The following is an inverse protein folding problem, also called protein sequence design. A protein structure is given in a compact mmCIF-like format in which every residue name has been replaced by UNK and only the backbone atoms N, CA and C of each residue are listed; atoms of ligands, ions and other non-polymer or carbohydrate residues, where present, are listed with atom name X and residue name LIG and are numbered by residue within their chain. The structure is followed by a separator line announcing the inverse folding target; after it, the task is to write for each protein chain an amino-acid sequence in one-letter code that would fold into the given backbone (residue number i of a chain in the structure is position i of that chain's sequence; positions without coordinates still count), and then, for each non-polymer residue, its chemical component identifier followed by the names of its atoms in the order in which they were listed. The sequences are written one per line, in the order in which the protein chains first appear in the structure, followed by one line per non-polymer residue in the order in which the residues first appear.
data_IF_965185065092
#
_entry.id   IF_965185065092
#
_cell.length_a   1.000
_cell.length_b   1.000
_cell.length_c   1.000
_cell.angle_alpha   90.00
_cell.angle_beta   90.00
_cell.angle_gamma   90.00
#
_symmetry.space_group_name_H-M   'P 1'
#
loop_
_entity.id
_entity.type
_entity.pdbx_description
1 polymer ?
#
# COMPACT_ATOMS: atom_id res chain seq x y z
N UNK A 1 14.78 -17.13 -7.75
CA UNK A 1 13.56 -18.11 -7.07
C UNK A 1 13.88 -17.90 -6.04
N UNK A 2 14.75 -18.85 -5.01
CA UNK A 2 14.75 -19.28 -3.73
C UNK A 2 14.96 -17.91 -2.74
N UNK A 3 15.51 -17.22 -2.98
CA UNK A 3 15.65 -15.73 -2.18
C UNK A 3 14.19 -14.92 -2.45
N UNK A 4 13.82 -14.61 -2.96
CA UNK A 4 12.46 -14.30 -2.84
C UNK A 4 11.55 -15.06 -1.97
N UNK A 5 11.32 -16.11 -2.29
CA UNK A 5 10.62 -17.20 -1.31
C UNK A 5 10.97 -16.95 0.02
N UNK A 6 11.93 -16.96 0.39
CA UNK A 6 12.87 -16.65 1.88
C UNK A 6 12.51 -15.53 2.14
N UNK A 7 12.36 -14.18 1.86
CA UNK A 7 11.89 -12.88 1.89
C UNK A 7 10.45 -12.91 2.23
N UNK A 8 9.58 -13.57 1.63
CA UNK A 8 8.65 -13.71 1.70
C UNK A 8 7.81 -13.23 3.42
N UNK A 9 8.27 -14.30 4.25
CA UNK A 9 8.16 -14.18 5.65
C UNK A 9 8.44 -12.78 6.29
N UNK A 10 9.34 -12.57 5.88
CA UNK A 10 10.34 -11.40 6.45
C UNK A 10 11.33 -11.32 7.50
N UNK A 11 11.67 -11.12 8.37
CA UNK A 11 12.63 -11.00 9.68
C UNK A 11 13.55 -11.66 9.13
N UNK A 12 14.11 -12.74 9.41
CA UNK A 12 15.19 -13.73 9.95
C UNK A 12 15.36 -14.18 8.57
N UNK A 13 13.85 -14.38 7.60
CA UNK A 13 14.08 -14.72 5.94
C UNK A 13 14.63 -13.81 5.18
N UNK A 14 14.84 -12.14 5.60
CA UNK A 14 15.02 -11.69 4.73
C UNK A 14 16.82 -11.59 4.95
N UNK A 15 16.77 -11.67 6.23
CA UNK A 15 18.49 -11.59 6.03
C UNK A 15 19.26 -13.02 5.15
N UNK A 16 18.54 -13.91 5.50
CA UNK A 16 19.06 -14.93 4.49
C UNK A 16 19.04 -14.41 2.71
N UNK A 17 17.69 -13.98 2.45
CA UNK A 17 17.42 -13.74 1.17
C UNK A 17 18.77 -12.48 1.06
N UNK A 18 19.49 -11.81 1.61
CA UNK A 18 20.21 -10.45 1.58
C UNK A 18 22.07 -11.59 0.92
N UNK A 19 21.98 -12.92 1.84
CA UNK A 19 23.08 -13.76 1.99
C UNK A 19 23.05 -14.12 0.07
N UNK A 20 21.73 -14.96 -0.13
CA UNK A 20 21.46 -15.43 -1.46
C UNK A 20 21.94 -14.57 -2.70
N UNK A 21 21.50 -13.25 -2.69
CA UNK A 21 21.25 -12.31 -3.38
C UNK A 21 22.80 -11.22 -3.62
N UNK A 22 23.70 -11.55 -3.01
CA UNK A 22 24.77 -11.59 -2.68
C UNK A 22 26.08 -12.71 -3.56
N UNK A 23 25.58 -13.75 -3.31
CA UNK A 23 26.28 -14.79 -4.39
C UNK A 23 25.42 -14.48 -5.71
N UNK A 24 24.35 -14.22 -5.87
CA UNK A 24 23.75 -14.26 -7.23
C UNK A 24 24.75 -13.21 -7.83
N UNK A 25 24.73 -11.69 -7.04
CA UNK A 25 25.34 -10.83 -7.68
C UNK A 25 26.62 -11.32 -7.82
N UNK A 26 27.44 -11.97 -7.78
CA UNK A 26 28.89 -12.77 -7.71
C UNK A 26 29.14 -13.25 -8.92
N UNK A 27 28.07 -14.26 -9.10
CA UNK A 27 28.22 -15.29 -10.33
C UNK A 27 27.78 -13.95 -11.60
N UNK A 28 26.35 -13.63 -11.48
CA UNK A 28 25.86 -12.28 -12.41
C UNK A 28 27.07 -11.71 -13.06
N UNK A 29 28.06 -11.12 -12.10
CA UNK A 29 29.49 -10.30 -12.22
C UNK A 29 30.15 -10.82 -12.97
N UNK A 30 30.25 -12.62 -12.84
CA UNK A 30 31.23 -13.40 -13.45
C UNK A 30 31.30 -13.74 -15.06
N UNK A 31 29.87 -13.63 -14.87
CA UNK A 31 28.79 -14.30 -16.55
C UNK A 31 29.30 -12.95 -17.37
N UNK A 32 29.52 -12.24 -16.99
CA UNK A 32 29.33 -11.00 -18.01
C UNK A 32 28.31 -10.69 -19.23
N UNK A 33 26.78 -11.36 -18.30
CA UNK A 33 25.34 -11.54 -19.35
C UNK A 33 24.99 -10.40 -18.49
N UNK A 34 24.47 -9.10 -19.47
CA UNK A 34 23.44 -8.46 -19.41
C UNK A 34 22.04 -8.79 -18.81
N UNK A 35 21.61 -9.89 -19.10
CA UNK A 35 20.51 -10.91 -19.27
C UNK A 35 20.25 -10.93 -17.48
N UNK A 36 21.19 -11.43 -17.02
CA UNK A 36 21.48 -12.31 -15.67
C UNK A 36 21.53 -11.04 -14.96
N UNK A 37 22.19 -10.02 -15.47
CA UNK A 37 22.64 -8.89 -14.70
C UNK A 37 21.41 -8.32 -13.63
N UNK A 38 20.51 -7.73 -15.30
CA UNK A 38 19.09 -7.35 -14.99
C UNK A 38 18.69 -8.23 -14.29
N UNK A 39 17.98 -9.81 -14.30
CA UNK A 39 17.21 -10.76 -13.45
C UNK A 39 18.12 -10.51 -12.25
N UNK A 40 19.25 -10.26 -11.65
CA UNK A 40 19.32 -9.97 -10.29
C UNK A 40 19.54 -9.00 -9.47
N UNK A 41 19.37 -7.75 -10.55
CA UNK A 41 18.76 -6.48 -9.78
C UNK A 41 17.13 -6.35 -9.22
N UNK A 42 16.46 -6.71 -10.77
CA UNK A 42 15.22 -7.13 -10.21
C UNK A 42 14.56 -7.87 -9.32
N UNK A 43 15.17 -9.01 -9.28
CA UNK A 43 14.54 -9.56 -7.55
C UNK A 43 15.54 -9.05 -6.58
N UNK A 44 16.48 -8.21 -6.73
CA UNK A 44 17.00 -8.02 -5.36
C UNK A 44 16.06 -6.60 -5.23
N UNK A 45 15.47 -5.42 -6.03
CA UNK A 45 14.48 -4.77 -6.12
C UNK A 45 12.87 -5.35 -5.66
N UNK A 46 12.58 -6.56 -5.43
CA UNK A 46 11.37 -6.82 -5.18
C UNK A 46 11.70 -7.50 -3.65
N UNK A 47 12.82 -7.94 -3.72
CA UNK A 47 13.27 -8.20 -2.27
C UNK A 47 13.44 -6.95 -1.22
N UNK A 48 13.93 -5.97 -1.37
CA UNK A 48 13.88 -4.73 -1.32
C UNK A 48 12.40 -4.16 -0.36
N UNK A 49 11.40 -4.33 -1.72
CA UNK A 49 10.11 -4.11 -1.94
C UNK A 49 9.36 -5.00 -0.30
N UNK A 50 9.50 -6.08 -0.64
CA UNK A 50 8.70 -7.15 0.33
C UNK A 50 9.21 -6.83 1.59
N UNK A 51 10.99 -6.28 2.07
CA UNK A 51 11.52 -6.16 3.19
C UNK A 51 11.26 -4.58 4.10
N UNK A 52 10.20 -3.28 3.13
CA UNK A 52 9.96 -2.42 3.32
C UNK A 52 10.93 -1.07 2.58
N UNK A 53 11.98 -1.64 2.10
CA UNK A 53 13.30 -0.79 1.64
C UNK A 53 12.74 -0.35 0.58
N UNK A 54 11.60 0.57 0.41
CA UNK A 54 11.27 1.24 -1.06
C UNK A 54 11.63 1.71 -1.84
N UNK A 55 12.72 2.65 -1.39
CA UNK A 55 13.37 3.78 -2.07
C UNK A 55 14.30 2.70 -2.77
N UNK A 56 15.44 2.09 -2.04
CA UNK A 56 16.18 0.51 -2.80
C UNK A 56 15.44 -0.44 -3.95
N UNK A 57 14.15 -0.38 -3.36
CA UNK A 57 13.56 -1.30 -4.60
C UNK A 57 13.26 -0.80 -5.64
N UNK A 58 12.63 0.46 -5.82
CA UNK A 58 12.84 1.46 -6.88
C UNK A 58 13.81 1.23 -7.74
N UNK A 59 15.03 1.86 -6.97
CA UNK A 59 15.91 1.93 -7.77
C UNK A 59 16.26 0.95 -8.85
N UNK A 60 16.49 -0.63 -7.92
CA UNK A 60 16.86 -1.75 -8.67
C UNK A 60 15.97 -2.11 -9.73
N UNK A 61 14.49 -1.95 -9.16
CA UNK A 61 13.75 -2.12 -10.45
C UNK A 61 13.81 -1.33 -11.98
N UNK A 62 14.18 -0.05 -11.21
CA UNK A 62 14.76 0.47 -12.48
C UNK A 62 15.97 0.11 -13.40
N UNK A 63 16.80 0.14 -12.90
CA UNK A 63 17.88 -0.42 -13.07
C UNK A 63 17.53 -1.47 -14.24
N UNK A 64 16.98 -2.60 -13.23
CA UNK A 64 17.19 -3.69 -14.20
C UNK A 64 15.90 -3.59 -15.30
N UNK A 65 15.07 -2.59 -15.46
CA UNK A 65 14.17 -2.19 -16.33
C UNK A 65 14.85 -1.60 -17.44
N UNK A 66 16.32 -0.90 -17.50
CA UNK A 66 16.78 -0.26 -18.12
C UNK A 66 18.15 -1.10 -18.65
N UNK A 67 18.44 -2.48 -18.12
CA UNK A 67 18.96 -2.88 -18.96
C UNK A 67 18.61 -4.05 -19.94
N UNK A 68 17.37 -4.22 -19.16
CA UNK A 68 16.74 -5.63 -20.54
C UNK A 68 16.06 -4.79 -21.46
N UNK A 69 15.94 -3.25 -21.39
CA UNK A 69 15.43 -2.09 -22.57
C UNK A 69 16.38 -2.14 -23.51
N UNK A 70 17.90 -1.99 -23.06
CA UNK A 70 18.55 -1.59 -23.94
C UNK A 70 19.98 -2.33 -23.91
N UNK A 71 20.02 -3.66 -23.64
CA UNK A 71 21.20 -4.86 -23.57
C UNK A 71 20.84 -5.97 -23.59
N UNK A 72 19.33 -6.40 -23.90
CA UNK A 72 19.00 -7.77 -23.80
C UNK A 72 17.90 -7.33 -24.87
N UNK A 73 17.40 -9.14 -25.44
CA UNK A 73 16.51 -9.08 -26.15
C UNK A 73 15.65 -10.29 -26.13
N UNK A 74 14.47 -10.22 -26.33
CA UNK A 74 13.15 -11.03 -25.72
C UNK A 74 12.98 -11.32 -24.41
N UNK A 75 12.95 -10.00 -23.67
CA UNK A 75 12.96 -9.80 -22.18
C UNK A 75 11.78 -9.38 -21.52
N UNK A 76 11.00 -9.19 -22.65
CA UNK A 76 9.34 -8.71 -22.24
C UNK A 76 9.26 -8.95 -21.28
N UNK A 77 8.64 -10.39 -20.69
CA UNK A 77 8.15 -10.63 -19.20
C UNK A 77 8.97 -10.23 -18.22
N UNK A 78 10.07 -10.10 -18.21
CA UNK A 78 10.85 -9.49 -17.15
C UNK A 78 10.66 -8.14 -17.01
N UNK A 79 10.58 -7.60 -18.23
CA UNK A 79 10.50 -5.77 -18.60
C UNK A 79 8.86 -5.65 -17.61
N UNK A 80 7.77 -6.58 -17.64
CA UNK A 80 6.77 -6.77 -17.01
C UNK A 80 6.59 -6.92 -16.11
N UNK A 81 7.28 -8.02 -15.52
CA UNK A 81 7.07 -8.23 -14.20
C UNK A 81 7.84 -7.21 -13.12
N UNK A 82 9.25 -6.16 -13.73
CA UNK A 82 9.90 -5.34 -12.80
C UNK A 82 9.12 -3.99 -12.94
N UNK A 83 8.20 -3.37 -14.42
CA UNK A 83 7.43 -2.02 -13.92
C UNK A 83 6.24 -2.68 -13.46
N UNK A 84 5.56 -3.58 -13.31
CA UNK A 84 4.60 -4.03 -12.22
C UNK A 84 4.83 -3.74 -10.75
N UNK A 85 5.97 -4.36 -10.21
CA UNK A 85 6.45 -4.00 -8.82
C UNK A 85 7.25 -2.57 -8.74
N UNK A 86 7.84 -1.93 -9.71
CA UNK A 86 8.00 -0.27 -9.51
C UNK A 86 7.12 0.59 -9.09
N UNK A 87 5.56 0.14 -10.31
CA UNK A 87 4.17 0.86 -9.98
C UNK A 87 3.87 0.39 -8.73
N UNK A 88 3.96 -0.97 -8.08
CA UNK A 88 3.79 -0.82 -6.79
C UNK A 88 4.41 0.34 -5.68
N UNK A 89 5.52 -0.09 -5.84
CA UNK A 89 6.33 0.92 -4.90
C UNK A 89 6.41 2.61 -4.66
N UNK A 90 6.20 2.88 -6.17
CA UNK A 90 5.35 4.12 -6.00
C UNK A 90 3.72 4.29 -5.75
N UNK A 91 3.35 3.79 -5.58
CA UNK A 91 2.08 4.10 -4.84
C UNK A 91 1.79 3.91 -3.44
N UNK A 92 2.96 2.39 -3.15
CA UNK A 92 3.15 2.57 -1.70
C UNK A 92 4.42 4.38 -1.14
N UNK A 93 4.96 4.29 -2.08
CA UNK A 93 6.02 5.60 -1.20
C UNK A 93 4.87 7.10 -1.47
N UNK A 94 3.84 6.86 -2.14
CA UNK A 94 2.57 7.97 -2.48
C UNK A 94 3.04 8.55 -3.98
N UNK A 95 4.22 8.63 -4.73
CA UNK A 95 4.48 9.50 -5.35
C UNK A 95 3.28 9.06 -6.82
N UNK A 96 1.76 10.00 -6.49
CA UNK A 96 0.94 9.46 -7.11
C UNK A 96 0.95 10.04 -8.73
N UNK A 97 1.55 11.23 -8.89
CA UNK A 97 1.54 11.48 -10.14
C UNK A 97 2.07 10.64 -11.20
N UNK A 98 3.72 10.39 -10.80
CA UNK A 98 4.20 9.62 -11.58
C UNK A 98 3.45 8.26 -11.59
N UNK A 99 2.77 7.58 -10.90
CA UNK A 99 1.87 6.53 -10.78
C UNK A 99 0.62 6.60 -12.11
N UNK A 100 0.08 7.23 -11.64
CA UNK A 100 -0.84 7.95 -12.95
C UNK A 100 -0.60 7.96 -14.22
N UNK A 101 0.64 8.91 -14.56
CA UNK A 101 1.14 9.15 -15.28
C UNK A 101 1.70 7.92 -16.64
N UNK A 102 2.36 6.78 -15.39
CA UNK A 102 2.44 5.11 -16.06
C UNK A 102 2.03 4.64 -16.39
N UNK A 103 0.48 3.75 -15.37
CA UNK A 103 -0.28 3.31 -15.46
C UNK A 103 -1.23 3.05 -16.55
N UNK A 104 -1.46 4.00 -17.81
CA UNK A 104 -2.55 4.04 -18.89
C UNK A 104 -1.21 3.34 -20.15
N UNK A 105 -0.13 3.48 -19.98
CA UNK A 105 0.77 2.65 -20.51
C UNK A 105 1.29 1.28 -20.45
N UNK A 106 1.17 1.11 -18.92
CA UNK A 106 1.46 0.03 -18.41
C UNK A 106 0.25 -0.98 -19.21
N UNK A 107 -1.06 -0.71 -18.69
CA UNK A 107 -2.45 -1.35 -18.75
C UNK A 107 -2.38 -1.98 -20.70
N UNK A 108 -1.98 -0.82 -21.52
CA UNK A 108 -2.16 -0.84 -22.98
C UNK A 108 -1.39 -2.23 -23.01
N UNK A 109 0.03 -1.83 -22.60
CA UNK A 109 0.96 -2.91 -23.36
C UNK A 109 0.37 -4.60 -22.80
N UNK A 110 0.43 -4.28 -21.25
CA UNK A 110 -0.45 -5.69 -20.52
C UNK A 110 -1.66 -5.98 -21.75
N UNK A 111 -2.65 -5.51 -22.18
CA UNK A 111 -3.50 -5.68 -22.87
C UNK A 111 -3.88 -6.32 -24.02
N UNK A 112 -2.53 -5.74 -24.84
CA UNK A 112 -1.87 -5.55 -26.53
C UNK A 112 -1.34 -7.13 -26.41
N UNK A 113 -0.66 -7.09 -25.07
CA UNK A 113 -0.19 -9.05 -25.36
C UNK A 113 -1.08 -10.02 -24.90
N UNK A 114 -2.17 -10.12 -24.25
CA UNK A 114 -2.98 -10.70 -23.61
C UNK A 114 -2.28 -11.15 -22.73
N UNK A 115 -1.40 -10.40 -22.02
CA UNK A 115 -0.71 -10.49 -20.20
C UNK A 115 -1.93 -10.41 -19.19
N UNK A 116 -2.52 -11.78 -19.09
CA UNK A 116 -3.76 -11.46 -18.01
C UNK A 116 -3.02 -10.77 -16.52
N UNK A 117 -1.47 -11.65 -16.32
CA UNK A 117 -1.23 -11.58 -14.85
C UNK A 117 -0.55 -9.57 -14.47
N UNK A 118 -0.05 -9.25 -15.64
CA UNK A 118 -0.02 -8.00 -15.67
C UNK A 118 -0.58 -7.19 -15.22
N UNK A 119 -2.12 -7.34 -16.44
CA UNK A 119 -3.17 -6.88 -16.44
C UNK A 119 -4.28 -6.66 -15.15
N UNK A 120 -4.58 -7.79 -14.65
CA UNK A 120 -5.43 -7.99 -13.60
C UNK A 120 -4.42 -7.43 -12.36
N UNK A 121 -3.22 -7.92 -12.05
CA UNK A 121 -2.03 -6.97 -11.09
C UNK A 121 -1.95 -5.81 -11.07
N UNK A 122 -2.16 -4.49 -12.14
CA UNK A 122 -2.04 -3.70 -12.00
C UNK A 122 -3.31 -3.00 -11.67
N UNK A 123 -4.79 -3.23 -12.57
CA UNK A 123 -5.84 -2.90 -12.23
C UNK A 123 -6.14 -2.80 -10.54
N UNK A 124 -6.43 -4.04 -10.01
CA UNK A 124 -6.43 -4.60 -8.43
C UNK A 124 -5.41 -3.90 -7.76
N UNK A 125 -4.48 -3.38 -7.93
CA UNK A 125 -3.51 -2.15 -7.30
C UNK A 125 -3.39 -0.81 -7.14
N UNK A 126 -4.03 -0.46 -8.49
CA UNK A 126 -4.21 1.03 -9.01
C UNK A 126 -4.91 1.71 -7.97
N UNK A 127 -5.66 1.49 -6.88
CA UNK A 127 -6.89 2.14 -6.35
C UNK A 127 -5.89 3.56 -5.48
N UNK A 128 -4.75 4.05 -5.33
CA UNK A 128 -4.47 5.39 -5.37
C UNK A 128 -4.29 5.81 -6.25
N UNK A 129 -4.14 5.63 -7.71
CA UNK A 129 -3.96 6.29 -8.65
C UNK A 129 -5.81 6.64 -8.81
N UNK A 130 -6.45 5.68 -9.11
CA UNK A 130 -7.98 6.08 -9.35
C UNK A 130 -8.77 6.92 -8.51
N UNK A 131 -8.27 7.31 -6.84
CA UNK A 131 -8.48 7.91 -5.95
C UNK A 131 -7.74 9.29 -6.39
N UNK A 132 -6.61 9.36 -6.22
CA UNK A 132 -6.00 10.67 -6.68
C UNK A 132 -6.80 11.40 -7.86
N UNK A 133 -7.18 10.52 -8.86
CA UNK A 133 -7.76 11.16 -9.80
C UNK A 133 -9.59 11.61 -9.31
N UNK A 134 -9.56 11.18 -8.24
CA UNK A 134 -11.23 11.13 -7.85
C UNK A 134 -12.20 10.20 -9.39
N UNK A 135 -11.65 9.38 -9.87
CA UNK A 135 -12.60 8.77 -10.51
C UNK A 135 -12.48 7.13 -10.01
N UNK A 136 -13.47 6.73 -8.84
CA UNK A 136 -13.81 5.79 -8.39
C UNK A 136 -14.89 4.85 -8.82
N UNK A 137 -15.38 5.36 -9.91
CA UNK A 137 -16.48 4.21 -10.33
C UNK A 137 -15.77 3.83 -11.99
N UNK A 138 -14.67 4.72 -12.38
CA UNK A 138 -13.66 3.83 -13.73
C UNK A 138 -12.71 3.17 -12.81
N UNK A 139 -12.22 3.05 -11.48
CA UNK A 139 -11.57 2.30 -10.79
C UNK A 139 -11.96 0.59 -10.44
N UNK A 140 -13.57 1.23 -10.07
CA UNK A 140 -14.57 -0.05 -9.61
C UNK A 140 -14.58 -1.22 -11.06
N UNK A 141 -14.93 -0.19 -11.82
CA UNK A 141 -14.94 -1.36 -13.31
C UNK A 141 -13.69 -1.71 -13.84
N UNK A 142 -13.09 -1.15 -13.84
CA UNK A 142 -11.35 -1.59 -13.90
C UNK A 142 -10.77 -2.62 -13.19
N UNK A 143 -10.97 -2.62 -11.69
CA UNK A 143 -10.91 -4.48 -10.52
C UNK A 143 -12.04 -5.13 -10.77
N UNK A 144 -13.39 -4.86 -11.49
CA UNK A 144 -14.07 -5.91 -11.37
C UNK A 144 -14.37 -6.35 -12.76
N UNK A 145 -13.97 -5.78 -13.78
CA UNK A 145 -13.80 -6.45 -14.98
C UNK A 145 -12.33 -7.37 -15.30
N UNK A 146 -11.45 -6.96 -14.69
CA UNK A 146 -9.59 -7.46 -14.34
C UNK A 146 -10.10 -8.70 -13.39
N UNK A 147 -10.77 -8.89 -12.59
CA UNK A 147 -11.29 -10.20 -11.33
C UNK A 147 -12.01 -10.80 -12.13
N UNK A 148 -13.19 -10.84 -13.31
CA UNK A 148 -14.47 -11.41 -13.68
C UNK A 148 -13.42 -12.50 -14.71
N UNK A 149 -12.22 -12.24 -15.34
CA UNK A 149 -11.28 -13.11 -15.71
C UNK A 149 -10.33 -13.62 -15.53
N UNK A 150 -10.43 -13.53 -13.86
CA UNK A 150 -10.08 -14.09 -13.16
C UNK A 150 -9.48 -15.74 -12.56
N UNK A 151 -8.73 -16.63 -12.92
CA UNK A 151 -8.60 -18.06 -12.65
C UNK A 151 -9.51 -17.49 -10.66
N UNK A 152 -10.54 -18.61 -10.68
CA UNK A 152 -11.09 -18.64 -9.38
C UNK A 152 -10.72 -20.14 -8.66
N UNK A 153 -9.82 -20.87 -8.73
CA UNK A 153 -9.14 -21.77 -8.74
C UNK A 153 -8.37 -21.77 -7.31
N UNK A 154 -8.98 -21.06 -6.47
CA UNK A 154 -8.04 -20.56 -5.28
C UNK A 154 -8.17 -19.01 -5.09
N UNK A 155 -8.03 -18.26 -3.88
CA UNK A 155 -7.77 -17.31 -3.31
C UNK A 155 -5.85 -16.55 -4.05
N UNK A 156 -5.98 -15.92 -4.98
CA UNK A 156 -4.68 -15.08 -5.38
C UNK A 156 -4.20 -13.54 -4.46
N UNK A 157 -3.22 -13.42 -4.36
CA UNK A 157 -3.37 -11.91 -4.42
C UNK A 157 -3.84 -10.60 -5.66
N UNK A 158 -4.40 -11.01 -6.26
CA UNK A 158 -5.65 -10.51 -7.33
C UNK A 158 -6.75 -10.64 -6.31
N UNK A 159 -7.12 -11.25 -5.44
CA UNK A 159 -8.63 -11.33 -5.29
C UNK A 159 -8.33 -10.37 -4.49
N UNK A 160 -7.43 -10.60 -3.03
CA UNK A 160 -6.91 -9.76 -1.91
C UNK A 160 -6.60 -8.35 -2.82
N UNK A 161 -6.19 -8.22 -3.76
CA UNK A 161 -5.80 -6.59 -4.32
C UNK A 161 -7.73 -5.72 -4.59
N UNK A 162 -8.37 -6.79 -5.03
CA UNK A 162 -9.82 -6.21 -5.53
C UNK A 162 -10.87 -6.04 -4.44
N UNK A 163 -10.30 -6.70 -3.37
CA UNK A 163 -10.75 -6.08 -1.82
C UNK A 163 -10.59 -5.27 -1.24
N UNK A 164 -9.00 -4.91 -1.24
CA UNK A 164 -8.32 -4.01 -0.64
C UNK A 164 -8.70 -2.20 -1.45
N UNK A 165 -8.64 -2.78 -2.92
CA UNK A 165 -8.88 -1.51 -3.78
C UNK A 165 -10.62 -0.60 -3.56
N UNK A 166 -11.73 -1.94 -3.39
CA UNK A 166 -12.70 -1.62 -3.37
C UNK A 166 -12.83 -1.01 -1.72
N UNK A 167 -12.67 -1.60 -1.25
CA UNK A 167 -12.50 -1.04 0.65
C UNK A 167 -12.10 0.45 0.94
N UNK A 168 -11.04 0.62 -0.24
CA UNK A 168 -10.39 1.72 -0.05
C UNK A 168 -11.49 3.21 -0.90
N UNK A 169 -11.88 2.61 -1.90
CA UNK A 169 -13.09 3.15 -2.35
C UNK A 169 -14.19 3.68 -1.85
N UNK A 170 -14.48 2.96 -0.73
CA UNK A 170 -15.90 2.86 0.12
C UNK A 170 -15.27 4.19 1.12
N UNK A 171 -13.93 3.62 1.39
CA UNK A 171 -13.41 4.98 2.48
C UNK A 171 -13.20 6.25 2.05
N UNK A 172 -12.28 6.11 0.90
CA UNK A 172 -12.79 7.30 0.10
C UNK A 172 -13.83 7.89 -0.29
N UNK A 173 -15.09 7.32 -0.46
CA UNK A 173 -16.30 7.76 -0.70
C UNK A 173 -17.35 8.07 1.11
N UNK A 174 -16.67 8.05 2.12
CA UNK A 174 -16.80 7.80 3.44
C UNK A 174 -18.23 7.13 4.02
N UNK A 175 -18.01 5.94 2.73
CA UNK A 175 -18.72 4.35 3.34
C UNK A 175 -18.27 3.84 4.07
N UNK A 176 -17.52 3.65 5.52
CA UNK A 176 -17.04 3.17 6.47
C UNK A 176 -17.77 1.88 6.61
N UNK A 177 -19.22 1.81 6.57
CA UNK A 177 -20.03 0.38 7.18
C UNK A 177 -19.86 -0.08 5.77
N UNK A 178 -19.87 0.22 4.69
CA UNK A 178 -19.93 -0.74 3.44
C UNK A 178 -18.08 -1.39 3.46
N UNK A 179 -17.13 0.04 3.74
CA UNK A 179 -16.36 -0.71 4.06
C UNK A 179 -15.49 -1.78 4.86
N UNK A 180 -16.17 -1.27 6.20
CA UNK A 180 -15.96 -3.00 7.34
C UNK A 180 -16.56 -3.71 6.77
N UNK A 181 -17.76 -4.18 6.41
CA UNK A 181 -18.72 -5.10 5.54
C UNK A 181 -18.05 -6.00 5.08
N UNK A 182 -17.10 -5.53 4.01
CA UNK A 182 -16.63 -5.76 2.59
C UNK A 182 -15.03 -6.94 3.38
N UNK A 183 -14.17 -5.55 4.20
CA UNK A 183 -13.03 -6.50 4.36
C UNK A 183 -13.61 -7.56 5.73
N UNK A 184 -14.42 -7.74 6.24
CA UNK A 184 -14.90 -8.55 7.30
C UNK A 184 -15.08 -9.76 6.27
N UNK A 185 -16.27 -9.91 5.66
CA UNK A 185 -16.75 -11.04 4.76
C UNK A 185 -15.52 -11.39 3.77
N UNK A 186 -14.55 -10.70 3.30
CA UNK A 186 -13.52 -11.51 2.63
C UNK A 186 -12.08 -12.20 3.76
N UNK A 187 -12.66 -11.83 5.27
CA UNK A 187 -11.25 -12.64 5.85
C UNK A 187 -11.21 -13.69 5.71
N UNK A 188 -12.13 -14.49 6.04
CA UNK A 188 -12.19 -16.24 5.91
C UNK A 188 -11.65 -16.22 4.91
N UNK A 189 -11.78 -16.04 3.42
CA UNK A 189 -10.83 -16.09 2.58
C UNK A 189 -9.60 -16.35 2.87
N UNK A 190 -9.28 -14.87 2.97
CA UNK A 190 -8.15 -14.31 3.03
C UNK A 190 -6.76 -15.26 3.96
N UNK A 191 -7.91 -15.64 5.28
CA UNK A 191 -7.00 -16.76 6.39
C UNK A 191 -6.86 -17.79 5.89
N UNK A 192 -8.31 -18.41 4.94
CA UNK A 192 -7.49 -19.95 4.18
C UNK A 192 -6.42 -20.16 3.22
N UNK A 193 -6.15 -18.60 2.92
CA UNK A 193 -4.99 -18.94 1.89
C UNK A 193 -3.57 -19.11 2.44
N UNK A 194 -3.00 -19.01 1.28
CA UNK A 194 -1.40 -19.25 1.58
C UNK A 194 -0.55 -17.17 1.83
N UNK A 195 -1.53 -16.68 1.47
CA UNK A 195 -1.17 -15.33 1.45
C UNK A 195 -1.09 -14.88 2.82
N UNK A 196 -0.95 -14.85 3.65
CA UNK A 196 -0.96 -15.07 5.29
C UNK A 196 0.73 -14.94 5.82
N UNK A 197 1.24 -16.02 4.95
CA UNK A 197 2.59 -16.00 5.05
C UNK A 197 3.10 -14.94 4.78
N UNK A 198 3.09 -14.14 3.26
CA UNK A 198 3.38 -12.89 3.01
C UNK A 198 3.52 -11.89 4.12
N UNK A 199 4.29 -11.26 4.68
CA UNK A 199 4.38 -9.66 5.61
C UNK A 199 3.54 -9.35 5.14
N UNK A 200 4.06 -8.42 4.36
CA UNK A 200 3.59 -7.17 3.33
C UNK A 200 2.08 -7.34 3.18
N UNK A 201 1.41 -8.57 2.82
CA UNK A 201 -0.04 -8.61 2.69
C UNK A 201 -0.85 -8.87 4.04
N UNK A 202 0.05 -9.59 5.15
CA UNK A 202 -0.81 -10.02 6.01
C UNK A 202 -0.97 -8.60 7.30
N UNK A 203 0.14 -7.50 7.29
CA UNK A 203 -0.22 -6.54 7.59
C UNK A 203 -0.67 -4.87 6.55
N UNK A 204 -0.53 -4.93 5.65
CA UNK A 204 -1.58 -4.43 4.81
C UNK A 204 -3.31 -4.80 5.00
N UNK A 205 -3.48 -5.99 5.14
CA UNK A 205 -5.12 -6.74 5.56
C UNK A 205 -5.20 -6.48 6.65
N UNK A 206 -4.27 -5.87 8.16
CA UNK A 206 -4.64 -5.87 9.16
C UNK A 206 -4.72 -4.33 9.46
N UNK A 207 -3.91 -3.32 8.89
CA UNK A 207 -4.05 -1.95 8.51
C UNK A 207 -5.57 -1.85 8.22
N UNK A 208 -6.20 -2.58 6.99
CA UNK A 208 -6.93 -2.07 6.18
C UNK A 208 -8.24 -1.90 6.99
N UNK A 209 -8.39 -3.34 7.53
CA UNK A 209 -9.30 -4.09 8.71
C UNK A 209 -9.36 -3.07 9.52
N UNK A 210 -8.35 -2.79 10.27
CA UNK A 210 -8.63 -1.18 11.38
C UNK A 210 -9.05 0.03 11.09
N UNK A 211 -8.53 0.64 9.67
CA UNK A 211 -9.41 1.45 9.43
C UNK A 211 -10.20 1.59 9.19
N UNK A 212 -10.69 0.32 8.13
CA UNK A 212 -12.41 0.44 8.52
C UNK A 212 -13.25 0.29 9.29
N UNK A 213 -12.48 -0.86 10.79
CA UNK A 213 -13.24 -0.46 11.27
C UNK A 213 -13.77 0.95 12.20
N UNK A 214 -12.84 1.70 11.82
CA UNK A 214 -13.01 3.28 12.95
C UNK A 214 -13.72 3.77 12.02
N UNK A 215 -13.67 3.55 10.58
CA UNK A 215 -14.82 4.58 10.02
C UNK A 215 -16.23 4.00 10.27
N UNK A 216 -16.33 2.69 10.03
CA UNK A 216 -17.18 2.43 10.59
C UNK A 216 -18.13 2.83 11.75
N UNK A 217 -16.77 2.88 12.65
CA UNK A 217 -17.37 3.06 14.02
C UNK A 217 -17.89 4.62 14.14
N UNK A 218 -17.38 5.68 13.13
CA UNK A 218 -17.83 7.03 12.76
C UNK A 218 -18.84 6.91 12.79
N UNK A 219 -19.27 6.63 11.78
CA UNK A 219 -20.94 6.55 10.62
C UNK A 219 -22.04 7.00 11.74
N UNK A 220 -22.87 7.46 11.31
CA UNK A 220 -23.89 8.32 12.17
C UNK A 220 -24.75 7.08 11.81
N UNK A 221 -25.03 6.46 11.30
CA UNK A 221 -26.08 5.25 11.22
C UNK A 221 -25.49 3.73 12.41
N UNK A 222 -24.43 3.98 12.02
CA UNK A 222 -23.46 3.34 13.23
C UNK A 222 -24.02 3.20 14.76
N UNK A 223 -25.16 1.87 15.33
CA UNK A 223 -25.54 1.86 16.51
C UNK A 223 -24.51 1.93 17.88
N UNK A 224 -24.75 2.99 18.39
CA UNK A 224 -23.80 3.27 19.60
C UNK A 224 -23.08 2.07 20.60
N UNK A 225 -24.04 1.25 20.64
CA UNK A 225 -23.43 -0.24 21.45
C UNK A 225 -22.58 -0.83 20.44
N UNK A 226 -22.13 -0.55 18.79
CA UNK A 226 -21.37 -1.49 18.25
C UNK A 226 -20.01 -0.54 18.49
N UNK A 227 -20.01 0.64 18.47
CA UNK A 227 -19.06 1.48 18.06
C UNK A 227 -17.56 0.73 19.29
N UNK A 228 -17.84 0.83 20.86
CA UNK A 228 -16.76 -0.29 21.80
C UNK A 228 -16.25 -1.51 20.92
N UNK A 229 -16.98 -2.46 20.15
CA UNK A 229 -16.42 -3.43 19.38
C UNK A 229 -15.46 -3.32 18.48
N UNK A 230 -16.10 -2.34 17.89
CA UNK A 230 -15.16 -2.05 16.68
C UNK A 230 -14.33 -1.39 16.89
N UNK A 231 -13.90 -0.75 17.90
CA UNK A 231 -12.47 0.29 18.41
C UNK A 231 -11.59 -0.95 19.31
N UNK A 232 -11.90 -1.90 19.77
CA UNK A 232 -11.20 -3.00 20.42
C UNK A 232 -10.69 -3.84 19.25
N UNK A 233 -11.43 -3.81 18.18
CA UNK A 233 -11.19 -4.23 17.06
C UNK A 233 -9.97 -3.71 16.73
N UNK A 234 -9.94 -2.21 16.04
CA UNK A 234 -8.60 -1.54 15.60
C UNK A 234 -7.55 -1.88 17.06
N UNK A 235 -7.83 -1.39 17.76
CA UNK A 235 -6.92 -1.46 19.03
C UNK A 235 -6.17 -2.78 18.61
N UNK A 236 -7.01 -4.18 18.38
CA UNK A 236 -6.25 -5.31 18.55
C UNK A 236 -5.54 -5.79 17.41
N UNK A 237 -5.83 -4.79 16.49
CA UNK A 237 -4.77 -5.25 14.89
C UNK A 237 -3.90 -3.79 14.87
N UNK A 238 -3.85 -2.84 16.25
CA UNK A 238 -2.54 -1.82 16.28
C UNK A 238 -1.74 -2.50 16.92
N UNK A 239 -2.02 -3.46 18.29
CA UNK A 239 -1.24 -4.31 18.50
C UNK A 239 -0.48 -5.32 17.81
N UNK A 240 -1.11 -6.14 16.99
CA UNK A 240 -0.88 -7.39 15.78
C UNK A 240 0.17 -6.51 15.46
N UNK A 241 0.17 -4.84 14.63
CA UNK A 241 1.01 -4.49 13.21
C UNK A 241 1.87 -4.46 14.39
N UNK A 242 2.30 -3.92 15.61
CA UNK A 242 3.55 -3.70 16.22
C UNK A 242 4.43 -4.88 17.00
N UNK A 243 4.19 -6.20 16.95
CA UNK A 243 4.53 -7.17 17.40
C UNK A 243 5.60 -7.62 15.78
N UNK A 244 5.05 -7.40 14.71
CA UNK A 244 6.12 -7.82 13.51
C UNK A 244 7.47 -6.91 13.03
N UNK A 245 7.83 -5.64 13.95
CA UNK A 245 9.06 -4.80 14.20
C UNK A 245 9.31 -4.66 13.13
N UNK A 246 8.59 -3.97 11.90
CA UNK A 246 8.80 -3.35 10.80
C UNK A 246 8.86 -1.73 10.67
N UNK A 247 9.59 -1.17 10.34
CA UNK A 247 9.48 0.22 10.40
C UNK A 247 8.44 0.90 9.49
N UNK A 248 8.27 -0.07 8.96
CA UNK A 248 6.85 0.93 7.94
C UNK A 248 5.31 0.43 8.29
N UNK A 249 5.43 -0.76 9.45
CA UNK A 249 4.24 -1.14 10.08
C UNK A 249 3.86 -0.42 11.39
N UNK A 250 4.83 0.14 12.04
CA UNK A 250 4.93 0.85 13.37
C UNK A 250 3.96 2.14 13.27
N UNK A 251 4.21 2.80 11.90
CA UNK A 251 3.03 4.19 11.57
C UNK A 251 2.37 3.98 11.62
N UNK A 252 1.45 2.62 10.90
CA UNK A 252 -0.22 2.60 10.69
C UNK A 252 -0.41 1.87 12.32
N UNK A 253 0.30 1.46 13.56
CA UNK A 253 -0.37 0.71 14.01
C UNK A 253 -0.16 2.32 15.28
N UNK A 254 0.36 3.28 15.58
CA UNK A 254 0.52 4.18 15.69
C UNK A 254 -0.60 5.67 15.23
N UNK A 255 -0.68 5.55 13.86
CA UNK A 255 -1.80 6.59 13.76
C UNK A 255 -3.54 5.70 13.87
N UNK A 256 -3.88 3.91 13.93
CA UNK A 256 -4.41 3.44 14.33
C UNK A 256 -5.18 3.77 15.48
N UNK A 257 -3.89 3.85 16.39
CA UNK A 257 -4.33 4.09 17.79
C UNK A 257 -4.43 5.79 18.15
N UNK A 258 -3.69 6.50 17.41
CA UNK A 258 -4.15 8.22 17.43
C UNK A 258 -6.14 7.95 17.18
N UNK A 259 -6.23 7.19 15.96
CA UNK A 259 -7.80 7.18 16.18
C UNK A 259 -8.48 6.83 17.01
N UNK A 260 -8.07 5.70 17.67
CA UNK A 260 -9.02 5.39 18.80
C UNK A 260 -8.71 6.03 19.93
N UNK A 261 -7.90 6.82 20.19
CA UNK A 261 -7.70 7.62 21.39
C UNK A 261 -8.79 8.95 21.05
N UNK A 262 -8.74 9.48 19.86
CA UNK A 262 -9.43 10.35 19.18
C UNK A 262 -11.09 10.01 19.51
N UNK A 263 -11.42 9.20 19.43
CA UNK A 263 -12.71 8.06 19.33
C UNK A 263 -13.64 7.78 20.39
N UNK A 264 -12.37 7.43 21.78
CA UNK A 264 -12.38 7.57 22.99
C UNK A 264 -12.70 8.95 23.82
N UNK A 265 -12.29 9.84 23.40
CA UNK A 265 -12.38 11.29 23.76
C UNK A 265 -10.81 11.42 24.48
N UNK A 266 -9.69 11.23 24.02
CA UNK A 266 -8.48 11.52 24.69
C UNK A 266 -7.44 12.55 23.81
N UNK A 267 -7.98 13.70 23.21
CA UNK A 267 -7.35 14.25 22.30
C UNK A 267 -5.89 14.83 22.19
N UNK A 268 -5.73 15.03 23.68
CA UNK A 268 -4.21 15.54 23.62
C UNK A 268 -2.89 14.24 23.55
N UNK A 269 -3.67 13.06 23.55
CA UNK A 269 -3.14 11.19 23.43
C UNK A 269 -3.16 11.11 22.08
N UNK A 270 -4.52 11.70 21.17
CA UNK A 270 -4.25 11.67 19.80
C UNK A 270 -3.10 11.93 19.25
N UNK A 271 -2.84 13.57 19.32
CA UNK A 271 -2.10 14.45 19.11
C UNK A 271 -1.17 14.08 18.94
N UNK A 272 -0.52 14.05 20.35
CA UNK A 272 0.78 12.84 20.33
C UNK A 272 1.28 11.90 19.67
N UNK A 273 0.17 11.00 19.27
CA UNK A 273 0.26 9.86 18.34
C UNK A 273 0.66 10.30 17.05
N UNK A 274 -0.15 10.87 17.04
CA UNK A 274 -0.44 11.40 15.03
C UNK A 274 1.30 12.14 14.81
N UNK A 275 1.42 13.24 15.74
CA UNK A 275 3.08 13.87 15.48
C UNK A 275 3.86 12.26 15.80
N UNK A 276 4.08 11.26 16.63
CA UNK A 276 5.31 10.27 15.82
C UNK A 276 4.55 9.71 14.83
N UNK A 277 3.68 9.42 14.45
CA UNK A 277 3.12 8.37 13.43
C UNK A 277 3.87 9.15 11.79
N UNK A 278 3.56 10.59 11.83
CA UNK A 278 3.47 11.82 10.87
C UNK A 278 5.45 10.72 10.30
N UNK A 279 6.10 11.31 11.73
CA UNK A 279 7.83 11.58 11.70
C UNK A 279 8.52 9.86 11.55
N UNK A 280 7.23 8.68 11.74
CA UNK A 280 7.53 7.54 11.85
C UNK A 280 7.21 6.94 9.92
N UNK A 281 6.68 7.80 9.11
CA UNK A 281 5.72 7.73 8.04
C UNK A 281 6.83 7.80 7.09
N UNK A 282 7.24 9.32 7.67
CA UNK A 282 8.56 9.93 6.50
C UNK A 282 9.57 9.33 6.75
N UNK A 283 10.05 8.89 7.76
CA UNK A 283 11.66 7.76 7.85
C UNK A 283 11.19 6.44 7.33
N UNK A 284 9.75 5.95 7.62
CA UNK A 284 9.71 4.93 6.38
C UNK A 284 9.22 4.98 4.89
N UNK A 285 10.09 6.26 4.39
CA UNK A 285 8.71 6.54 3.13
C UNK A 285 8.17 6.97 2.42
N UNK A 286 6.80 6.68 3.05
CA UNK A 286 5.60 6.62 3.30
C UNK A 286 5.17 7.74 2.90
N UNK A 287 5.13 8.81 1.55
CA UNK A 287 4.64 10.24 1.84
C UNK A 287 3.53 10.61 1.87
N UNK A 288 2.16 10.00 1.45
CA UNK A 288 1.00 9.92 1.49
C UNK A 288 0.05 10.19 2.59
N UNK A 289 0.97 8.68 3.17
CA UNK A 289 0.29 8.85 4.88
C UNK A 289 0.71 9.73 5.87
N UNK A 290 2.12 10.09 5.34
CA UNK A 290 2.99 10.97 6.17
C UNK A 290 1.86 13.29 6.23
N UNK A 291 1.71 13.05 4.83
CA UNK A 291 0.93 14.28 3.87
C UNK A 291 -0.76 14.08 4.49
N UNK A 292 -1.09 12.89 4.81
CA UNK A 292 -2.69 12.79 5.12
C UNK A 292 -2.05 12.99 6.90
N UNK A 293 -1.15 12.19 7.58
CA UNK A 293 -1.13 12.51 9.14
C UNK A 293 -0.99 13.65 9.49
N UNK A 294 -0.03 14.26 8.77
CA UNK A 294 0.15 15.86 9.32
C UNK A 294 -1.06 17.17 8.66
N UNK A 295 -1.72 17.08 8.17
CA UNK A 295 -2.94 17.58 7.66
C UNK A 295 -3.64 17.46 9.32
N UNK A 296 -4.54 16.77 9.46
CA UNK A 296 -5.05 15.96 10.39
C UNK A 296 -4.68 16.51 12.20
N UNK A 297 -2.73 16.47 11.89
CA UNK A 297 -2.20 16.75 13.10
C UNK A 297 -2.20 18.48 12.98
N UNK A 298 -2.25 19.28 12.07
CA UNK A 298 -2.90 20.68 11.75
C UNK A 298 -4.15 20.71 12.13
N UNK A 299 -4.53 20.02 11.57
CA UNK A 299 -6.02 20.56 12.26
C UNK A 299 -6.92 20.30 14.00
N UNK A 300 -5.71 19.50 14.21
CA UNK A 300 -6.29 19.66 15.86
C UNK A 300 -5.08 20.94 16.76
N UNK A 301 -4.08 20.18 16.04
CA UNK A 301 -3.48 22.08 16.37
C UNK A 301 -3.99 23.57 16.03
N UNK A 302 -4.10 23.82 16.74
CA UNK A 302 -4.54 25.35 16.84
C UNK A 302 -4.03 26.94 16.61
N UNK A 303 -4.12 27.49 15.82
CA UNK A 303 -2.51 28.47 15.61
C UNK A 303 -1.83 28.36 14.20
N UNK A 304 -1.11 29.76 13.99
CA UNK A 304 -0.07 29.35 13.07
C UNK A 304 0.96 27.98 13.09
N UNK A 305 1.07 27.44 13.97
CA UNK A 305 1.86 26.38 13.38
C UNK A 305 1.04 25.24 13.01
N UNK A 306 -0.75 25.00 13.72
CA UNK A 306 -1.81 24.25 12.50
C UNK A 306 -1.28 24.55 11.30
N UNK A 307 -2.08 25.77 10.71
CA UNK A 307 -1.75 26.37 9.75
C UNK A 307 -0.87 25.83 8.76
N UNK A 308 0.46 25.89 9.40
CA UNK A 308 1.61 25.80 8.60
C UNK A 308 1.72 24.14 7.92
N UNK A 309 1.24 23.42 8.95
CA UNK A 309 1.13 21.98 8.17
C UNK A 309 -0.09 21.49 7.30
N UNK A 310 -1.34 22.20 7.56
CA UNK A 310 -2.19 22.05 6.65
C UNK A 310 -1.99 22.30 5.27
N UNK A 311 -1.23 23.36 5.15
CA UNK A 311 -0.29 24.59 4.06
C UNK A 311 0.60 23.26 3.43
N UNK A 312 1.26 22.74 4.24
CA UNK A 312 2.08 22.07 3.61
C UNK A 312 1.97 20.84 3.28
N UNK A 313 0.59 20.32 3.86
CA UNK A 313 -0.19 18.88 2.85
C UNK A 313 -0.38 19.61 1.49
N UNK A 314 -1.11 20.87 1.65
CA UNK A 314 -1.92 20.87 -0.01
C UNK A 314 -0.89 20.92 -0.99
N UNK A 315 0.34 21.75 -0.46
CA UNK A 315 1.79 22.05 -1.70
C UNK A 315 1.76 20.32 -1.98
N UNK A 316 1.73 19.46 -1.02
CA UNK A 316 1.90 18.22 -1.03
C UNK A 316 1.00 17.41 -2.38
N UNK A 317 -0.21 17.58 -2.12
CA UNK A 317 -1.43 16.96 -2.60
C UNK A 317 -1.42 17.66 -4.01
N UNK A 318 -1.52 19.02 -4.62
CA UNK A 318 -0.97 19.65 -5.40
C UNK A 318 -0.22 18.96 -6.52
N UNK A 319 1.59 18.79 -5.48
CA UNK A 319 2.13 18.10 -6.36
C UNK A 319 2.16 16.47 -7.11
N UNK A 320 0.74 15.82 -5.84
CA UNK A 320 0.84 14.47 -6.51
C UNK A 320 -0.23 14.74 -7.21
N UNK A 321 -0.87 15.45 -7.84
CA UNK A 321 -1.95 15.71 -8.62
C UNK A 321 -3.33 15.10 -7.77
N UNK A 322 -3.60 15.12 -6.31
CA UNK A 322 -4.62 14.68 -6.08
C UNK A 322 -6.19 15.78 -6.26
N UNK A 323 -7.17 15.50 -6.94
CA UNK A 323 -8.17 16.28 -6.71
C UNK A 323 -9.20 16.55 -5.64
N UNK A 324 -9.30 15.69 -5.13
CA UNK A 324 -9.34 15.82 -3.36
C UNK A 324 -8.94 15.30 -2.35
N UNK A 325 -8.29 16.46 -1.85
CA UNK A 325 -7.57 16.50 -0.53
C UNK A 325 -8.23 15.53 0.70
N UNK A 326 -9.19 16.30 0.46
CA UNK A 326 -10.62 16.17 1.97
C UNK A 326 -10.87 14.36 1.89
N UNK A 327 -11.08 13.92 0.81
CA UNK A 327 -11.49 12.83 0.86
C UNK A 327 -10.47 11.70 1.10
N UNK A 328 -9.49 12.23 -0.01
CA UNK A 328 -8.02 11.66 0.34
C UNK A 328 -7.51 10.85 1.84
N UNK A 329 -7.34 12.36 2.88
CA UNK A 329 -7.33 12.44 4.23
C UNK A 329 -8.64 11.57 4.75
N UNK A 330 -9.71 11.78 4.54
CA UNK A 330 -10.48 11.20 5.26
C UNK A 330 -10.37 9.28 4.89
N UNK A 331 -9.97 8.90 3.71
CA UNK A 331 -10.06 7.67 3.48
C UNK A 331 -8.32 6.67 4.61
N UNK A 332 -7.83 7.56 4.80
CA UNK A 332 -6.57 7.27 5.52
C UNK A 332 -6.47 7.26 7.34
N UNK A 333 -7.18 8.65 8.00
CA UNK A 333 -7.45 9.68 8.84
C UNK A 333 -8.59 9.95 9.21
N UNK A 334 -9.93 8.71 9.10
CA UNK A 334 -10.84 9.06 9.03
C UNK A 334 -11.52 9.55 10.84
N UNK A 335 -11.18 9.05 11.33
CA UNK A 335 -10.99 9.67 13.15
C UNK A 335 -10.98 11.00 13.42
N UNK A 336 -10.86 11.90 12.70
CA UNK A 336 -10.21 13.43 12.73
C UNK A 336 -10.72 14.20 11.56
N UNK A 337 -11.77 13.60 10.29
CA UNK A 337 -12.42 14.42 9.62
C UNK A 337 -13.60 14.48 9.93
N UNK A 338 -14.30 15.30 9.70
CA UNK A 338 -15.30 15.88 10.33
C UNK A 338 -16.36 15.92 9.22
#
# INVERSE_FOLDING_TARGET
GEAAVRALPGGRGAASADEILARARAIARRLDDPETEAFVSGAAGIIAAVSGRWNEGIELCRRSDEIYRTRCTGARWNIDTVQYFMFSLLTIRGDLREASRRLPKLLKEADELGDLYASTSLRTWAYPVWMAADEIELGRREVRDAIATWPTSGYHVQHFGAVLSETMFDLYLGDGPSAWRRVREAWPDFVRSRLLHQQLLRLTASALRATAAIAAAMHDDTPASERPTLLREASRLARRLDRERKGWAAPLATLTRASVAQLEGHPARALSLLASAEASFEAANMGLYAACTRRVRGQQLRGDEGDALVSSTEAYMQRENVVSPERMVASIAPAFVS
#
